data_IF_337185539569
#
_entry.id   IF_337185539569
#
_cell.length_a   1.000
_cell.length_b   1.000
_cell.length_c   1.000
_cell.angle_alpha   90.00
_cell.angle_beta   90.00
_cell.angle_gamma   90.00
#
_symmetry.space_group_name_H-M   'P 1'
#
loop_
_entity.id
_entity.type
_entity.pdbx_description
1 polymer ?
#
# COMPACT_ATOMS: atom_id res chain seq x y z
N UNK A 1 3.36 -0.92 30.87
CA UNK A 1 2.65 -2.29 30.16
C UNK A 1 1.65 -1.38 29.68
N UNK A 2 0.60 -1.20 30.27
CA UNK A 2 -0.87 -0.10 29.87
C UNK A 2 -0.39 1.28 29.25
N UNK A 3 0.74 1.52 29.75
CA UNK A 3 0.98 3.02 29.05
C UNK A 3 1.85 2.66 27.62
N UNK A 4 2.46 1.64 27.49
CA UNK A 4 2.68 1.12 25.99
C UNK A 4 2.31 0.50 25.29
N UNK A 5 0.65 0.03 25.53
CA UNK A 5 -0.26 -0.19 24.61
C UNK A 5 -0.86 1.27 23.87
N UNK A 6 -1.93 2.08 24.79
CA UNK A 6 -1.99 3.12 24.80
C UNK A 6 -1.60 4.04 23.46
N UNK A 7 0.17 4.09 23.62
CA UNK A 7 1.13 4.56 22.79
C UNK A 7 0.94 3.86 21.37
N UNK A 8 0.80 2.82 21.66
CA UNK A 8 0.67 1.65 20.44
C UNK A 8 -0.38 2.11 19.30
N UNK A 9 -1.86 1.80 20.21
CA UNK A 9 -3.35 2.08 19.65
C UNK A 9 -2.83 3.76 19.28
N UNK A 10 -2.25 4.73 19.65
CA UNK A 10 -2.13 5.68 19.33
C UNK A 10 -1.59 5.86 17.88
N UNK A 11 -0.16 5.16 17.94
CA UNK A 11 0.47 5.18 16.43
C UNK A 11 -0.13 4.52 15.64
N UNK A 12 -0.73 3.54 16.19
CA UNK A 12 -1.59 2.48 14.95
C UNK A 12 -2.97 3.68 14.45
N UNK A 13 -3.30 4.07 15.09
CA UNK A 13 -4.57 4.94 14.93
C UNK A 13 -4.33 6.37 13.88
N UNK A 14 -3.38 6.41 13.90
CA UNK A 14 -2.05 7.91 13.46
C UNK A 14 -1.81 7.47 12.14
N UNK A 15 -1.59 6.15 11.20
CA UNK A 15 -0.74 5.78 9.99
C UNK A 15 -2.35 4.69 9.58
N UNK A 16 -2.23 5.00 7.91
CA UNK A 16 -3.13 4.02 7.10
C UNK A 16 -2.98 2.62 6.73
N UNK A 17 -2.35 2.26 7.82
CA UNK A 17 -2.24 0.47 7.45
C UNK A 17 -3.35 -0.47 7.59
N UNK A 18 -4.43 -0.12 7.25
CA UNK A 18 -5.61 -0.62 7.40
C UNK A 18 -6.20 -0.84 5.67
N UNK A 19 -5.58 0.33 5.42
CA UNK A 19 -5.89 0.61 3.31
C UNK A 19 -5.17 -0.02 2.49
N UNK A 20 -5.33 -0.77 1.46
CA UNK A 20 -4.53 -0.96 0.69
C UNK A 20 -4.63 -0.20 -0.66
N UNK A 21 -3.65 -0.04 -1.36
CA UNK A 21 -3.18 0.67 -2.53
C UNK A 21 -3.97 -0.11 -3.95
N UNK A 22 -4.96 1.29 -4.81
CA UNK A 22 -5.92 0.58 -5.76
C UNK A 22 -4.97 1.15 -7.02
N UNK A 23 -5.60 0.46 -7.92
CA UNK A 23 -4.72 0.72 -9.11
C UNK A 23 -4.12 1.67 -9.63
N UNK A 24 -5.11 2.66 -9.23
CA UNK A 24 -4.83 4.56 -9.58
C UNK A 24 -4.01 4.89 -8.95
N UNK A 25 -3.07 4.19 -7.96
CA UNK A 25 -1.78 4.68 -7.02
C UNK A 25 -2.22 5.41 -5.49
N UNK A 26 -3.65 5.52 -5.45
CA UNK A 26 -4.18 5.96 -4.47
C UNK A 26 -4.52 4.82 -3.03
N UNK A 27 -4.70 5.37 -2.02
CA UNK A 27 -5.68 4.87 -0.74
C UNK A 27 -6.60 4.19 -1.31
N UNK A 28 -7.37 2.76 -1.16
CA UNK A 28 -8.48 2.03 -0.90
C UNK A 28 -9.49 2.49 -0.11
N UNK A 29 -10.68 3.50 -0.44
CA UNK A 29 -11.63 3.46 0.35
C UNK A 29 -12.04 2.71 1.78
N UNK A 30 -12.00 1.35 1.09
CA UNK A 30 -12.42 0.48 2.17
C UNK A 30 -11.43 -0.27 2.94
N UNK A 31 -11.85 -0.37 4.31
CA UNK A 31 -10.77 -0.78 5.02
C UNK A 31 -10.59 -2.60 4.55
N UNK A 32 -9.16 -2.83 4.23
CA UNK A 32 -9.12 -4.42 3.96
C UNK A 32 -8.37 -5.60 5.36
N UNK A 33 -8.18 -4.64 6.05
CA UNK A 33 -7.46 -5.52 7.11
C UNK A 33 -8.03 -4.57 8.45
N UNK A 34 -8.38 -5.64 9.39
CA UNK A 34 -8.55 -5.34 10.81
C UNK A 34 -7.05 -5.56 11.91
N UNK A 35 -7.12 -5.06 12.77
CA UNK A 35 -5.84 -5.89 13.67
C UNK A 35 -6.35 -7.02 14.60
N UNK A 36 -5.71 -7.85 14.60
CA UNK A 36 -5.39 -9.30 14.88
C UNK A 36 -4.45 -9.51 16.14
N UNK A 37 -3.25 -8.84 16.32
CA UNK A 37 -2.31 -8.76 16.79
C UNK A 37 -1.67 -7.26 17.23
N UNK A 38 -1.38 -6.89 18.68
CA UNK A 38 -0.61 -5.57 18.61
C UNK A 38 0.87 -5.67 17.89
N UNK A 39 1.16 -4.56 17.85
CA UNK A 39 2.49 -4.64 16.35
C UNK A 39 3.88 -4.34 17.87
N UNK A 40 4.83 -5.40 17.42
CA UNK A 40 6.01 -5.02 17.88
C UNK A 40 6.65 -3.87 17.41
N UNK A 41 6.70 -2.37 17.63
CA UNK A 41 7.45 -1.46 16.62
C UNK A 41 9.36 -1.75 17.23
N UNK A 42 9.73 -2.14 15.91
CA UNK A 42 11.21 -1.90 16.13
C UNK A 42 11.96 -0.90 15.51
N UNK A 43 13.10 0.04 16.98
CA UNK A 43 13.65 0.90 16.37
C UNK A 43 14.75 0.79 15.53
N UNK A 44 14.81 1.51 13.98
CA UNK A 44 15.95 1.65 13.71
C UNK A 44 16.86 2.49 14.28
N UNK A 45 17.95 2.10 13.56
CA UNK A 45 19.26 3.00 13.93
C UNK A 45 18.96 4.29 13.11
N UNK A 46 18.58 5.37 13.38
CA UNK A 46 17.90 6.27 12.71
C UNK A 46 18.56 6.47 11.88
N UNK A 47 18.23 6.92 10.25
CA UNK A 47 18.82 7.02 9.04
C UNK A 47 17.89 8.22 8.11
N UNK A 48 18.96 9.56 8.54
CA UNK A 48 17.56 10.55 7.94
C UNK A 48 18.27 10.54 6.35
N UNK A 49 17.37 10.32 5.91
CA UNK A 49 17.98 10.32 4.19
C UNK A 49 17.04 11.32 3.14
N UNK A 50 17.41 11.63 2.26
CA UNK A 50 16.64 12.41 1.54
C UNK A 50 16.98 11.67 0.07
N UNK A 51 15.94 11.63 -0.70
CA UNK A 51 15.21 11.61 -1.81
C UNK A 51 14.62 13.01 -2.52
N UNK A 52 15.69 12.41 -4.27
CA UNK A 52 14.67 13.19 -5.22
C UNK A 52 14.62 12.64 -6.15
N UNK A 53 12.92 12.46 -6.41
CA UNK A 53 12.29 11.45 -7.34
C UNK A 53 11.44 12.49 -8.52
N UNK A 54 11.85 12.22 -10.02
CA UNK A 54 10.85 13.06 -10.75
C UNK A 54 9.65 11.68 -11.25
N UNK A 55 8.37 11.75 -11.47
CA UNK A 55 7.63 11.24 -11.69
C UNK A 55 6.75 12.13 -12.70
N UNK A 56 6.72 11.13 -13.64
CA UNK A 56 6.02 11.72 -15.05
C UNK A 56 4.59 11.86 -15.57
N UNK A 57 3.77 11.07 -14.73
CA UNK A 57 2.23 10.72 -14.67
C UNK A 57 2.21 10.80 -13.43
N UNK A 58 0.25 11.14 -13.05
CA UNK A 58 -0.11 11.23 -12.22
C UNK A 58 -0.23 9.82 -11.46
N UNK A 59 0.10 9.20 -11.71
CA UNK A 59 -0.02 7.93 -11.40
C UNK A 59 1.04 7.49 -10.53
N UNK A 60 2.55 7.50 -11.31
CA UNK A 60 3.80 7.22 -10.37
C UNK A 60 3.93 8.44 -9.21
N UNK A 61 3.02 9.97 -9.61
CA UNK A 61 3.32 10.87 -8.46
C UNK A 61 2.03 10.00 -7.01
N UNK A 62 0.95 9.35 -7.43
CA UNK A 62 -0.14 8.99 -6.30
C UNK A 62 0.89 7.93 -5.70
N UNK A 63 1.67 6.88 -6.55
CA UNK A 63 2.27 5.73 -5.76
C UNK A 63 3.82 6.62 -4.80
N UNK A 64 4.21 7.74 -5.03
CA UNK A 64 4.87 8.09 -3.73
C UNK A 64 4.32 8.93 -3.02
N UNK A 65 3.25 9.48 -3.11
CA UNK A 65 2.07 10.13 -1.62
C UNK A 65 1.99 9.20 -1.36
N UNK A 66 1.69 7.93 -1.60
CA UNK A 66 1.03 6.63 -1.22
C UNK A 66 2.25 6.21 0.20
N UNK A 67 3.56 6.61 -0.05
CA UNK A 67 4.31 5.63 0.55
C UNK A 67 5.02 4.50 -0.36
N UNK A 68 4.64 3.80 -1.71
CA UNK A 68 5.10 3.14 -2.49
C UNK A 68 6.51 3.51 -3.16
N UNK A 69 6.86 3.94 -3.08
CA UNK A 69 7.95 4.73 -4.04
C UNK A 69 8.85 5.84 -2.93
N UNK A 70 9.67 5.29 -2.19
CA UNK A 70 10.49 6.25 -1.70
C UNK A 70 11.65 6.09 -2.21
N UNK A 71 12.62 5.22 -2.66
CA UNK A 71 13.67 6.00 -3.31
C UNK A 71 13.60 4.94 -5.08
N UNK A 72 14.25 5.62 -5.93
CA UNK A 72 14.46 4.60 -7.55
C UNK A 72 15.28 3.37 -7.45
N UNK A 73 15.97 3.03 -6.42
CA UNK A 73 16.93 2.40 -6.24
C UNK A 73 16.27 0.75 -6.05
N UNK A 74 15.24 0.67 -6.18
CA UNK A 74 14.11 -0.84 -5.55
C UNK A 74 13.30 -0.89 -7.36
N UNK A 75 14.84 -1.36 -7.96
CA UNK A 75 14.44 -2.10 -9.34
C UNK A 75 13.06 -3.45 -9.40
N UNK A 76 13.10 -3.66 -8.10
CA UNK A 76 11.83 -5.39 -8.10
C UNK A 76 10.91 -4.44 -7.81
N UNK A 77 10.81 -3.77 -7.00
CA UNK A 77 9.29 -2.98 -7.03
C UNK A 77 9.01 -2.08 -7.67
N UNK A 78 9.66 -1.74 -8.36
CA UNK A 78 9.43 -0.61 -9.77
C UNK A 78 9.08 -1.41 -11.29
N UNK A 79 9.74 -2.77 -11.03
CA UNK A 79 9.50 -3.70 -12.22
C UNK A 79 7.80 -4.19 -11.80
N UNK A 80 7.64 -4.68 -10.96
CA UNK A 80 6.31 -5.29 -10.10
C UNK A 80 5.35 -4.01 -10.83
N UNK A 81 5.38 -2.93 -10.09
CA UNK A 81 5.14 -2.09 -10.33
C UNK A 81 4.20 -1.66 -11.90
N UNK A 82 5.90 -1.68 -12.83
CA UNK A 82 5.16 -1.66 -14.32
C UNK A 82 4.68 -2.39 -15.34
N UNK A 83 4.62 -4.10 -14.69
CA UNK A 83 3.66 -4.81 -15.15
C UNK A 83 1.78 -4.58 -14.73
N UNK A 84 2.23 -4.42 -13.05
CA UNK A 84 0.64 -3.69 -13.14
C UNK A 84 0.00 -2.36 -13.77
N UNK A 85 0.96 -1.34 -14.08
CA UNK A 85 0.40 -0.73 -14.82
C UNK A 85 0.10 -1.01 -16.26
N UNK A 86 0.76 -1.84 -16.88
CA UNK A 86 -0.21 -2.47 -18.16
C UNK A 86 -1.48 -3.21 -18.09
N UNK A 87 -1.57 -3.47 -16.88
CA UNK A 87 -2.52 -4.32 -16.77
C UNK A 87 -3.75 -3.67 -15.98
N UNK A 88 -3.75 -2.04 -15.59
CA UNK A 88 -4.71 -1.20 -15.21
C UNK A 88 -4.58 -0.05 -16.03
N UNK A 89 -3.57 0.06 -17.54
CA UNK A 89 -4.07 1.38 -17.92
C UNK A 89 -3.46 1.09 -19.47
N UNK A 90 -4.29 0.33 -19.93
CA UNK A 90 -4.10 -0.15 -21.65
C UNK A 90 -3.88 1.18 -22.46
N UNK A 91 -4.63 2.31 -22.16
CA UNK A 91 -4.59 3.62 -22.55
C UNK A 91 -3.04 4.07 -22.65
N UNK A 92 -2.11 4.73 -23.14
CA UNK A 92 -1.31 5.37 -23.63
C UNK A 92 -1.83 6.69 -22.47
N UNK A 93 -0.91 6.80 -21.16
CA UNK A 93 -1.41 8.27 -20.68
C UNK A 93 -0.07 9.11 -21.47
N UNK A 94 -0.74 10.07 -21.95
CA UNK A 94 -0.14 10.98 -22.61
C UNK A 94 0.67 11.50 -21.35
N UNK A 95 1.99 11.68 -21.69
CA UNK A 95 3.50 12.26 -20.86
C UNK A 95 2.91 13.30 -19.83
N UNK A 96 2.45 13.58 -18.85
CA UNK A 96 2.02 14.32 -18.00
C UNK A 96 3.04 15.34 -17.49
N UNK A 97 2.40 16.71 -16.94
CA UNK A 97 3.61 17.41 -16.55
C UNK A 97 4.39 16.85 -15.55
N UNK A 98 6.07 16.84 -15.65
CA UNK A 98 7.59 16.39 -14.82
C UNK A 98 6.63 17.03 -13.53
N UNK A 99 6.79 15.97 -12.24
CA UNK A 99 6.86 16.54 -10.78
C UNK A 99 7.66 16.08 -10.46
N UNK A 100 8.66 16.88 -9.37
CA UNK A 100 9.87 16.91 -9.00
C UNK A 100 9.48 16.76 -7.41
N UNK A 101 9.57 15.28 -6.90
CA UNK A 101 9.21 14.97 -5.30
C UNK A 101 10.86 14.90 -4.69
N UNK A 102 10.67 15.88 -3.55
CA UNK A 102 11.31 16.09 -2.30
C UNK A 102 11.21 15.18 -1.01
N UNK A 103 11.57 14.12 -1.06
CA UNK A 103 11.28 13.02 0.12
C UNK A 103 12.61 13.29 1.10
N UNK A 104 11.91 13.35 2.57
CA UNK A 104 12.73 13.55 3.72
C UNK A 104 12.18 12.67 4.60
N UNK A 105 12.95 11.52 5.03
CA UNK A 105 12.76 10.60 5.49
C UNK A 105 13.04 10.62 7.17
N UNK A 106 12.61 10.75 8.11
CA UNK A 106 13.42 10.93 9.30
C UNK A 106 12.95 9.42 10.18
N UNK A 107 13.53 8.24 9.45
CA UNK A 107 12.55 6.88 9.44
C UNK A 107 13.88 6.38 10.97
N UNK A 108 12.94 6.75 12.10
CA UNK A 108 13.16 6.11 13.99
C UNK A 108 12.80 4.83 14.19
N UNK A 109 11.37 4.38 13.20
CA UNK A 109 10.79 2.96 13.73
C UNK A 109 10.36 2.34 12.62
N UNK A 110 9.78 1.02 12.69
CA UNK A 110 8.63 0.31 12.24
C UNK A 110 8.06 -0.71 12.76
N UNK A 111 7.19 -1.31 11.83
CA UNK A 111 6.58 -2.29 12.10
C UNK A 111 6.33 -3.35 11.03
N UNK A 112 6.06 -4.77 11.22
CA UNK A 112 5.71 -5.51 10.05
C UNK A 112 4.16 -5.67 10.47
N UNK A 113 3.20 -5.23 9.07
CA UNK A 113 1.94 -5.36 8.98
C UNK A 113 1.26 -6.46 9.06
N UNK A 114 2.02 -7.70 8.50
CA UNK A 114 1.61 -9.04 7.84
C UNK A 114 1.36 -9.51 9.19
N UNK A 115 2.08 -9.81 10.17
CA UNK A 115 2.38 -10.34 11.70
C UNK A 115 0.74 -9.79 12.57
N UNK A 116 0.55 -8.68 11.75
CA UNK A 116 -1.05 -7.72 13.12
C UNK A 116 -2.50 -7.67 12.33
N UNK A 117 -2.18 -7.92 10.66
CA UNK A 117 -3.27 -7.95 9.88
C UNK A 117 -4.09 -9.65 10.28
N UNK A 118 -5.12 -9.19 9.72
CA UNK A 118 -6.29 -9.88 9.29
C UNK A 118 -7.09 -9.49 8.16
N UNK A 119 -7.77 -10.55 7.23
CA UNK A 119 -8.78 -9.50 6.43
C UNK A 119 -10.10 -9.25 7.02
N UNK A 120 -10.30 -7.97 6.74
CA UNK A 120 -12.01 -7.57 6.80
C UNK A 120 -12.87 -9.03 6.40
N UNK A 121 -13.80 -9.50 7.06
CA UNK A 121 -15.06 -10.43 7.16
C UNK A 121 -15.97 -9.94 5.30
N UNK A 122 -15.65 -8.34 4.73
CA UNK A 122 -16.01 -7.81 3.60
C UNK A 122 -15.19 -8.13 3.00
N UNK A 123 -13.84 -7.84 3.15
CA UNK A 123 -12.45 -8.31 1.90
C UNK A 123 -12.69 -9.83 2.05
N UNK A 124 -12.66 -10.92 2.85
CA UNK A 124 -12.69 -11.76 2.87
C UNK A 124 -13.69 -12.83 2.14
N UNK A 125 -15.20 -12.32 1.84
CA UNK A 125 -16.29 -12.66 1.19
C UNK A 125 -16.26 -12.12 -0.53
N UNK A 126 -15.54 -10.98 -0.23
CA UNK A 126 -15.23 -10.74 -1.79
C UNK A 126 -14.43 -11.55 -2.59
N UNK A 127 -13.41 -11.87 -2.20
CA UNK A 127 -12.17 -13.07 -2.60
C UNK A 127 -12.80 -13.78 -2.72
N UNK A 128 -13.45 -14.73 -1.81
CA UNK A 128 -14.08 -16.21 -1.92
C UNK A 128 -14.86 -16.14 -2.86
N UNK A 129 -15.77 -14.79 -3.07
CA UNK A 129 -17.01 -15.05 -4.22
C UNK A 129 -16.26 -14.82 -5.41
N UNK A 130 -14.98 -14.21 -5.71
CA UNK A 130 -14.45 -14.07 -6.73
C UNK A 130 -13.68 -15.15 -7.52
N UNK A 131 -12.71 -15.76 -6.37
CA UNK A 131 -12.18 -17.26 -6.44
C UNK A 131 -12.80 -18.58 -6.94
N UNK A 132 -14.18 -18.30 -6.22
CA UNK A 132 -15.43 -19.34 -6.51
C UNK A 132 -15.65 -19.62 -7.85
N UNK A 133 -15.21 -18.29 -8.78
CA UNK A 133 -15.57 -18.63 -10.32
C UNK A 133 -13.81 -19.03 -10.93
N UNK A 134 -13.03 -19.08 -10.15
CA UNK A 134 -11.56 -19.38 -11.25
C UNK A 134 -11.86 -20.69 -11.96
N UNK A 135 -12.28 -21.93 -11.44
CA UNK A 135 -12.27 -23.34 -12.14
C UNK A 135 -13.12 -23.26 -13.38
N UNK A 136 -14.10 -22.11 -12.84
CA UNK A 136 -15.41 -22.58 -14.31
C UNK A 136 -15.61 -21.20 -15.05
N UNK A 137 -15.57 -20.43 -14.65
CA UNK A 137 -15.29 -19.12 -15.71
C UNK A 137 -14.45 -18.02 -15.20
N UNK A 138 -13.00 -17.90 -15.87
CA UNK A 138 -12.23 -17.64 -15.31
C UNK A 138 -12.03 -15.63 -16.00
N UNK A 139 -13.32 -15.57 -16.73
CA UNK A 139 -13.14 -14.14 -17.12
C UNK A 139 -13.78 -13.43 -16.33
N UNK A 140 -15.20 -13.90 -15.56
CA UNK A 140 -15.73 -13.22 -14.67
C UNK A 140 -14.73 -13.53 -13.21
N UNK A 141 -14.52 -14.64 -13.19
CA UNK A 141 -13.40 -14.17 -11.80
C UNK A 141 -12.39 -13.07 -11.88
N UNK A 142 -11.75 -12.88 -12.91
CA UNK A 142 -11.19 -11.56 -13.12
C UNK A 142 -11.26 -10.73 -13.11
N UNK A 143 -13.00 -10.19 -13.18
CA UNK A 143 -13.92 -8.94 -13.38
C UNK A 143 -14.39 -8.78 -12.19
N UNK A 144 -14.39 -9.96 -10.95
CA UNK A 144 -14.80 -9.78 -9.63
C UNK A 144 -13.67 -9.42 -8.91
N UNK A 145 -12.13 -10.29 -9.62
CA UNK A 145 -11.09 -9.60 -8.61
C UNK A 145 -10.48 -8.47 -9.28
N UNK A 146 -11.20 -7.69 -9.82
CA UNK A 146 -10.22 -6.21 -10.41
C UNK A 146 -11.71 -5.26 -10.13
N UNK A 147 -13.02 -5.85 -9.12
CA UNK A 147 -13.72 -5.40 -8.18
C UNK A 147 -13.12 -5.23 -6.85
N UNK A 148 -12.93 -6.04 -6.84
CA UNK A 148 -12.07 -6.31 -5.27
C UNK A 148 -10.95 -5.61 -4.93
N UNK A 149 -10.09 -5.45 -6.18
CA UNK A 149 -8.80 -4.54 -6.03
C UNK A 149 -9.49 -3.21 -6.54
N UNK A 150 -9.98 -2.23 -6.98
CA UNK A 150 -10.88 -1.04 -6.99
C UNK A 150 -11.68 -1.21 -5.35
N UNK A 151 -12.23 -1.57 -4.69
CA UNK A 151 -12.74 -1.43 -3.13
C UNK A 151 -11.73 -1.43 -2.28
N UNK A 152 -10.73 -2.31 -2.33
CA UNK A 152 -10.05 -2.49 -1.06
C UNK A 152 -7.93 -2.87 -1.61
N UNK A 153 -8.21 -2.25 -2.83
CA UNK A 153 -6.55 -1.95 -3.21
C UNK A 153 -6.05 -3.12 -3.37
N UNK A 154 -5.04 -3.25 -4.69
CA UNK A 154 -4.21 -4.94 -5.17
C UNK A 154 -2.83 -4.47 -4.34
N UNK A 155 -2.56 -3.45 -3.94
CA UNK A 155 -1.07 -3.46 -3.18
C UNK A 155 -1.14 -3.25 -1.76
N UNK A 156 -0.86 -4.02 -0.83
CA UNK A 156 -1.12 -3.96 0.75
C UNK A 156 0.46 -3.60 1.07
N UNK A 157 0.03 -2.95 2.00
CA UNK A 157 1.43 -2.35 3.06
C UNK A 157 1.57 -3.46 3.79
N UNK A 158 3.26 -3.96 3.76
CA UNK A 158 3.79 -4.85 4.30
C UNK A 158 4.82 -4.95 5.65
N UNK A 159 4.94 -3.23 5.51
CA UNK A 159 5.91 -3.17 6.69
C UNK A 159 5.59 -1.47 6.60
N UNK A 160 5.38 -0.86 7.79
CA UNK A 160 4.72 0.83 7.72
C UNK A 160 6.51 1.14 8.93
N UNK A 161 6.85 2.60 7.88
CA UNK A 161 8.37 2.85 8.81
C UNK A 161 7.31 3.86 9.37
N UNK A 162 7.58 4.65 10.47
CA UNK A 162 7.73 5.42 11.58
C UNK A 162 8.63 6.56 11.50
N UNK A 163 7.78 8.11 11.58
CA UNK A 163 8.85 9.37 11.82
C UNK A 163 8.00 9.28 13.03
N UNK A 164 9.41 9.84 13.77
CA UNK A 164 8.82 10.74 15.17
C UNK A 164 8.41 12.06 14.74
N UNK A 165 7.69 12.71 15.32
CA UNK A 165 7.26 14.13 15.74
C UNK A 165 7.47 14.32 16.72
#
# INVERSE_FOLDING_TARGET
MEADMDLMEEILASVDWKSGIRPLGNLATEACFVQKEMPIIKRLSGNLSTSLLVTQSSWTSNLVDAGVISNLNDDTTMHALSELHLLFHTRQQQPGHRTLHHLYLDSQAYFSVNHILRPTIKLQKALEAALGHIHEDQDRAWQELCKVWHDFGFLWPQKIILDIM
#
